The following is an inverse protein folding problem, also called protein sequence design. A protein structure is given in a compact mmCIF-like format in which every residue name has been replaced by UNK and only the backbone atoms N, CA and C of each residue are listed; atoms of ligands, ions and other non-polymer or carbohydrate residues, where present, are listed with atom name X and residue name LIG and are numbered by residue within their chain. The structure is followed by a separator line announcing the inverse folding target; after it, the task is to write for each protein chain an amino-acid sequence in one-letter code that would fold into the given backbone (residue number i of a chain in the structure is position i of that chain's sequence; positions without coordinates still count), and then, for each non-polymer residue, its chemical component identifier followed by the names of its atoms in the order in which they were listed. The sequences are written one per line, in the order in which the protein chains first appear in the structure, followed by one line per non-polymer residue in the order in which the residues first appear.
data_IF_641161721160
#
_entry.id   IF_641161721160
#
_cell.length_a   1.000
_cell.length_b   1.000
_cell.length_c   1.000
_cell.angle_alpha   90.00
_cell.angle_beta   90.00
_cell.angle_gamma   90.00
#
_symmetry.space_group_name_H-M   'P 1'
#
loop_
_entity.id
_entity.type
_entity.pdbx_description
1 polymer ?
#
# COMPACT_ATOMS: atom_id res chain seq x y z
N UNK A 1 -18.96 -3.23 -1.12
CA UNK A 1 -18.08 -3.34 -2.00
C UNK A 1 -16.88 -2.96 -1.25
N UNK A 2 -15.27 -3.29 -1.19
CA UNK A 2 -14.54 -2.76 -0.55
C UNK A 2 -14.07 -2.34 -1.37
N UNK A 3 -13.36 -0.95 -0.39
CA UNK A 3 -12.61 -0.21 -1.36
C UNK A 3 -11.10 -0.63 -0.56
N UNK A 4 -10.12 -0.85 -1.29
CA UNK A 4 -8.85 -1.37 -1.36
C UNK A 4 -7.44 -0.28 -1.74
N UNK A 5 -6.56 -0.08 -1.19
CA UNK A 5 -5.27 0.30 -1.69
C UNK A 5 -4.33 -0.28 -1.56
N UNK A 6 -3.17 -0.59 -2.39
CA UNK A 6 -1.92 -1.28 -2.51
C UNK A 6 -0.49 -0.19 -2.48
N UNK A 7 0.04 -0.06 -1.40
CA UNK A 7 1.16 0.46 -1.18
C UNK A 7 2.49 -0.61 -1.04
N UNK A 8 3.71 0.12 -1.96
CA UNK A 8 4.62 -1.24 -2.17
C UNK A 8 5.86 -0.39 -2.48
N UNK A 9 6.87 -0.62 -2.02
CA UNK A 9 8.14 0.39 -2.23
C UNK A 9 8.95 0.40 -3.54
N UNK A 10 8.96 1.99 -3.81
CA UNK A 10 9.59 2.57 -5.28
C UNK A 10 10.60 1.42 -5.53
N UNK A 11 11.75 1.30 -4.72
CA UNK A 11 13.08 0.67 -5.21
C UNK A 11 12.70 -0.39 -5.73
N UNK A 12 11.85 -1.37 -5.12
CA UNK A 12 11.56 -2.89 -5.97
C UNK A 12 10.67 -2.76 -7.20
N UNK A 13 10.44 -1.84 -7.81
CA UNK A 13 9.80 -1.58 -9.34
C UNK A 13 10.91 -1.87 -10.64
N UNK A 14 12.23 -2.13 -9.95
CA UNK A 14 13.25 -2.23 -10.91
C UNK A 14 13.32 -3.79 -11.36
N UNK A 15 12.24 -4.69 -10.26
CA UNK A 15 12.07 -5.90 -10.68
C UNK A 15 10.55 -6.37 -10.37
N UNK A 16 9.64 -5.76 -9.36
CA UNK A 16 8.45 -6.15 -9.19
C UNK A 16 7.47 -5.31 -10.12
N UNK A 17 6.86 -6.17 -10.94
CA UNK A 17 5.49 -5.72 -11.58
C UNK A 17 4.45 -5.59 -10.86
N UNK A 18 4.07 -6.11 -10.31
CA UNK A 18 3.13 -6.14 -8.74
C UNK A 18 2.25 -6.99 -9.29
N UNK A 19 2.60 -8.18 -10.06
CA UNK A 19 1.61 -8.58 -10.75
C UNK A 19 1.19 -10.03 -9.79
N UNK A 20 2.28 -10.31 -8.94
CA UNK A 20 1.65 -11.18 -8.02
C UNK A 20 0.56 -10.86 -6.71
N UNK A 21 1.02 -9.59 -6.73
CA UNK A 21 -0.21 -9.28 -5.56
C UNK A 21 -1.49 -8.81 -6.30
N UNK A 22 -1.56 -8.55 -7.44
CA UNK A 22 -2.98 -8.27 -8.23
C UNK A 22 -3.29 -10.23 -8.60
N UNK A 23 -2.89 -11.22 -8.48
CA UNK A 23 -2.60 -12.26 -8.97
C UNK A 23 -3.30 -12.91 -7.66
N UNK A 24 -3.10 -12.62 -6.15
CA UNK A 24 -3.24 -12.67 -5.15
C UNK A 24 -4.56 -12.23 -4.75
N UNK A 25 -4.70 -11.11 -5.48
CA UNK A 25 -5.89 -10.57 -5.60
C UNK A 25 -6.96 -11.04 -6.08
N UNK A 26 -6.93 -11.09 -7.19
CA UNK A 26 -8.09 -11.94 -8.42
C UNK A 26 -8.63 -13.28 -7.82
N UNK A 27 -7.60 -13.95 -7.40
CA UNK A 27 -7.69 -15.18 -6.35
C UNK A 27 -8.35 -15.36 -5.12
N UNK A 28 -8.46 -14.20 -4.42
CA UNK A 28 -8.89 -14.05 -3.21
C UNK A 28 -8.04 -14.92 -2.39
N UNK A 29 -6.59 -14.57 -2.41
CA UNK A 29 -5.65 -15.65 -1.72
C UNK A 29 -4.55 -15.19 -0.54
N UNK A 30 -3.80 -15.80 0.08
CA UNK A 30 -3.20 -14.95 1.24
C UNK A 30 -3.88 -13.71 1.90
N UNK A 31 -3.08 -12.82 1.88
CA UNK A 31 -3.55 -11.45 2.61
C UNK A 31 -5.08 -11.33 2.15
N UNK A 32 -5.50 -11.44 1.07
CA UNK A 32 -6.95 -11.51 0.63
C UNK A 32 -8.17 -12.14 0.51
N UNK A 33 -7.51 -13.14 1.52
CA UNK A 33 -8.74 -14.17 2.00
C UNK A 33 -10.00 -13.54 2.59
N UNK A 34 -9.52 -12.59 3.49
CA UNK A 34 -10.73 -11.97 3.86
C UNK A 34 -11.86 -11.01 3.01
N UNK A 35 -11.68 -10.89 1.72
CA UNK A 35 -12.73 -10.79 0.97
C UNK A 35 -13.41 -12.25 -0.30
N UNK A 36 -13.13 -12.78 0.03
CA UNK A 36 -13.59 -14.01 -1.04
C UNK A 36 -14.96 -14.22 -1.21
N UNK A 37 -15.81 -13.47 -0.39
CA UNK A 37 -17.18 -13.22 -0.27
C UNK A 37 -17.37 -11.74 -0.40
N UNK A 38 -16.92 -10.89 -0.39
CA UNK A 38 -16.79 -9.47 -1.44
C UNK A 38 -16.14 -8.92 -2.75
N UNK A 39 -17.53 -8.23 -2.64
CA UNK A 39 -16.59 -7.26 -3.55
C UNK A 39 -15.65 -6.38 -3.39
N UNK A 40 -14.47 -5.79 -4.41
CA UNK A 40 -13.43 -5.47 -4.16
C UNK A 40 -12.83 -4.29 -5.17
N UNK A 41 -12.87 -3.33 -4.92
CA UNK A 41 -12.81 -2.60 -5.50
C UNK A 41 -11.30 -1.56 -5.48
N UNK A 42 -10.20 -2.06 -6.21
CA UNK A 42 -9.19 -1.12 -5.95
C UNK A 42 -9.16 0.56 -6.21
N UNK A 43 -8.97 1.34 -5.76
CA UNK A 43 -8.72 2.55 -5.45
C UNK A 43 -7.57 2.98 -5.29
N UNK A 44 -6.50 2.89 -5.13
CA UNK A 44 -5.13 3.13 -5.82
C UNK A 44 -3.66 1.73 -5.86
N UNK A 45 -2.92 2.26 -6.39
CA UNK A 45 -1.97 1.39 -6.65
C UNK A 45 -0.88 2.21 -6.43
N UNK A 46 0.19 2.64 -5.85
CA UNK A 46 0.84 3.17 -5.38
C UNK A 46 2.68 2.82 -4.36
N UNK A 47 3.33 3.80 -5.04
CA UNK A 47 4.60 3.69 -4.04
C UNK A 47 5.14 4.52 -3.17
N UNK A 48 6.25 4.06 -1.92
CA UNK A 48 6.62 5.08 -1.47
C UNK A 48 7.03 6.53 -2.14
N UNK A 49 8.10 7.47 -1.85
CA UNK A 49 8.82 8.36 -3.21
C UNK A 49 10.28 8.02 -2.61
N UNK A 50 10.55 6.96 -2.23
CA UNK A 50 12.03 6.34 -2.37
C UNK A 50 12.79 6.75 -0.95
N UNK A 51 13.74 6.12 -0.25
CA UNK A 51 14.30 6.41 0.46
C UNK A 51 15.22 7.86 0.95
N UNK A 52 15.68 8.62 -0.08
CA UNK A 52 15.97 10.37 0.06
C UNK A 52 15.14 10.95 -0.19
N UNK A 53 13.61 10.91 -0.26
CA UNK A 53 12.76 11.97 -0.56
C UNK A 53 12.41 12.95 0.88
N UNK A 54 12.48 13.64 0.47
CA UNK A 54 11.78 15.09 1.70
C UNK A 54 10.36 14.44 2.23
N UNK A 55 9.70 13.21 3.14
CA UNK A 55 8.49 13.30 3.61
C UNK A 55 7.85 14.05 4.29
N UNK A 56 8.27 15.46 4.95
CA UNK A 56 7.68 16.56 5.58
C UNK A 56 7.37 17.97 4.40
N UNK A 57 8.52 17.75 3.44
CA UNK A 57 8.32 18.78 3.01
C UNK A 57 8.10 18.83 0.60
N UNK A 58 8.24 17.65 0.77
CA UNK A 58 7.90 16.88 -0.85
C UNK A 58 6.66 17.37 -0.65
N UNK A 59 6.03 18.44 -1.70
CA UNK A 59 4.75 18.72 -2.07
C UNK A 59 4.02 17.48 -2.89
N UNK A 60 4.45 16.75 -3.83
CA UNK A 60 4.68 15.75 -4.76
C UNK A 60 4.56 14.54 -3.83
N UNK A 61 5.06 14.37 -2.62
CA UNK A 61 4.64 13.51 -1.72
C UNK A 61 2.99 13.48 -0.89
N UNK A 62 3.29 14.88 -0.49
CA UNK A 62 2.07 15.34 -0.39
C UNK A 62 1.24 15.02 -0.81
N UNK A 63 1.02 15.30 -1.58
CA UNK A 63 -0.45 15.20 -3.15
C UNK A 63 -0.37 13.85 -2.90
N UNK A 64 0.34 13.29 -3.02
CA UNK A 64 0.31 11.56 -3.58
C UNK A 64 -0.74 11.14 -2.18
N UNK A 65 -0.10 11.11 -0.45
CA UNK A 65 -0.85 11.11 0.56
C UNK A 65 -2.27 11.31 0.10
N UNK A 66 -2.14 12.57 -0.18
CA UNK A 66 -3.72 13.31 -0.07
C UNK A 66 -4.48 12.59 -1.03
N UNK A 67 -4.11 12.48 -2.05
CA UNK A 67 -5.05 11.92 -3.39
C UNK A 67 -5.16 10.51 -2.91
N UNK A 68 -4.43 9.74 -2.11
CA UNK A 68 -5.30 8.19 -1.60
C UNK A 68 -6.46 8.22 -0.52
N UNK A 69 -6.00 9.30 0.45
CA UNK A 69 -6.79 9.77 1.54
C UNK A 69 -8.29 10.22 0.64
N UNK A 70 -8.24 10.73 -0.61
CA UNK A 70 -9.46 11.30 -1.20
C UNK A 70 -10.26 10.05 -1.77
N UNK A 71 -9.50 9.28 -2.55
CA UNK A 71 -9.42 7.92 -2.63
C UNK A 71 -10.73 7.24 -1.77
N UNK A 72 -10.58 7.57 -0.36
CA UNK A 72 -11.28 6.60 0.67
C UNK A 72 -11.32 5.66 0.32
N UNK A 73 -9.98 4.93 0.63
CA UNK A 73 -9.69 3.34 1.02
C UNK A 73 -9.83 2.55 2.27
N UNK A 74 -10.84 1.68 2.24
CA UNK A 74 -11.07 1.16 3.83
C UNK A 74 -9.99 0.34 4.10
N UNK A 75 -9.35 0.12 3.07
CA UNK A 75 -7.86 -0.79 4.05
C UNK A 75 -6.62 -0.64 2.79
N UNK A 76 -5.32 -0.13 3.56
CA UNK A 76 -4.30 -0.22 2.61
C UNK A 76 -3.69 -1.43 2.68
N UNK A 77 -3.24 -2.18 1.50
CA UNK A 77 -2.17 -3.63 1.60
C UNK A 77 -1.12 -3.34 1.57
N UNK A 78 -0.39 -3.50 2.01
CA UNK A 78 1.56 -3.02 2.28
C UNK A 78 1.84 -4.63 1.75
N UNK A 79 2.68 -4.63 0.50
CA UNK A 79 3.53 -5.52 -0.05
C UNK A 79 4.48 -6.06 0.37
N UNK A 80 4.85 -7.36 0.06
CA UNK A 80 5.98 -7.69 1.02
C UNK A 80 6.62 -6.98 0.20
N UNK A 81 7.32 -6.08 -0.66
CA UNK A 81 8.95 -5.64 -0.87
C UNK A 81 8.83 -4.56 -0.14
N UNK A 82 8.35 -4.53 0.91
CA UNK A 82 8.18 -3.23 1.61
C UNK A 82 9.63 -3.61 3.18
N UNK A 83 9.71 -4.82 3.25
CA UNK A 83 10.58 -5.40 3.77
C UNK A 83 11.89 -5.63 3.44
N UNK A 84 12.79 -4.89 4.47
CA UNK A 84 14.46 -4.97 4.20
C UNK A 84 15.07 -5.59 5.27
N UNK A 85 15.82 -6.66 4.97
CA UNK A 85 16.21 -7.70 5.92
C UNK A 85 15.78 -8.06 7.17
N UNK A 86 14.36 -8.46 7.36
CA UNK A 86 13.42 -9.00 7.87
C UNK A 86 12.38 -7.83 8.35
N UNK A 87 12.96 -6.74 8.64
CA UNK A 87 12.20 -5.76 8.99
C UNK A 87 11.34 -4.60 8.44
N UNK A 88 10.08 -3.85 8.68
CA UNK A 88 9.07 -3.33 7.86
C UNK A 88 10.14 -1.79 7.38
N UNK A 89 10.63 -1.30 6.29
CA UNK A 89 11.06 -0.09 5.82
C UNK A 89 10.26 1.24 6.86
N UNK A 90 11.33 1.77 7.52
CA UNK A 90 10.95 2.42 8.21
C UNK A 90 10.27 4.20 7.81
N UNK A 91 10.52 4.00 6.27
CA UNK A 91 9.07 5.02 5.25
C UNK A 91 8.05 4.54 5.48
N UNK A 92 8.02 3.34 5.50
CA UNK A 92 6.68 2.88 5.30
C UNK A 92 6.20 2.53 6.38
N UNK A 93 6.79 2.17 7.47
CA UNK A 93 5.90 2.38 8.62
C UNK A 93 5.24 3.62 8.99
N UNK A 94 6.23 5.11 8.75
CA UNK A 94 5.19 5.50 9.08
C UNK A 94 4.42 6.57 8.08
N UNK A 95 4.40 5.74 7.08
CA UNK A 95 3.78 6.07 6.31
C UNK A 95 2.34 5.11 6.36
N UNK A 96 2.22 4.26 7.01
CA UNK A 96 1.53 3.58 7.57
C UNK A 96 0.82 4.18 8.97
N UNK A 97 1.22 4.90 9.93
CA UNK A 97 1.11 5.99 10.50
C UNK A 97 0.27 7.07 10.24
N UNK A 98 0.75 7.63 9.19
CA UNK A 98 -0.24 8.63 8.32
C UNK A 98 -1.49 8.13 7.97
N UNK A 99 -1.84 6.96 7.22
CA UNK A 99 -2.77 6.40 6.70
C UNK A 99 -4.12 6.20 8.47
N UNK A 100 -3.09 5.34 9.22
CA UNK A 100 -3.80 5.02 10.37
C UNK A 100 -4.05 6.01 11.14
N UNK A 101 -4.01 7.24 11.12
CA UNK A 101 -4.13 8.65 11.85
C UNK A 101 -5.33 9.17 11.13
N UNK A 102 -5.58 9.05 10.08
CA UNK A 102 -6.90 9.37 9.13
C UNK A 102 -7.82 8.55 8.78
N UNK A 103 -7.87 7.57 9.81
CA UNK A 103 -8.17 6.37 10.04
C UNK A 103 -9.02 5.43 9.03
N UNK A 104 -7.49 5.11 8.45
CA UNK A 104 -7.58 4.22 7.14
C UNK A 104 -6.67 3.22 7.75
N UNK A 105 -7.80 1.83 7.25
CA UNK A 105 -6.58 0.17 8.03
C UNK A 105 -5.68 0.38 7.42
N UNK A 106 -4.96 -0.14 8.18
CA UNK A 106 -3.60 -1.13 6.86
C UNK A 106 -3.75 -2.15 7.39
N UNK A 107 -2.96 -3.36 6.30
CA UNK A 107 -2.39 -4.57 6.66
C UNK A 107 -1.51 -4.66 6.06
N UNK A 108 -0.16 -5.32 6.82
CA UNK A 108 0.90 -5.93 6.16
C UNK A 108 0.50 -7.16 5.65
N UNK A 109 1.06 -7.14 4.11
CA UNK A 109 1.16 -8.75 3.62
C UNK A 109 0.18 -7.93 2.31
N UNK A 110 -0.07 -8.80 1.21
CA UNK A 110 -0.21 -9.03 -0.17
C UNK A 110 -0.36 -10.84 -0.40
N UNK A 111 0.62 -10.92 -1.63
CA UNK A 111 1.00 -12.54 -1.65
C UNK A 111 1.99 -13.25 -0.69
#
# INVERSE_FOLDING_TARGET
MKKIAILTCLKATEICSGASCFVALNDRAAHFEAYKDEDVKIVAFFHCNGCKADYQNDLQYLEKVERVCKACPDVIHVGKCTYYQRDLCPVIEDMIKYFEAHGIKTVIGTH
#
